data_IF_609099365260
#
_entry.id   IF_609099365260
#
_cell.length_a   1.000
_cell.length_b   1.000
_cell.length_c   1.000
_cell.angle_alpha   90.00
_cell.angle_beta   90.00
_cell.angle_gamma   90.00
#
_symmetry.space_group_name_H-M   'P 1'
#
loop_
_entity.id
_entity.type
_entity.pdbx_description
1 polymer ?
#
# COMPACT_ATOMS: atom_id res chain seq x y z
N UNK A 1 -21.45 -6.01 -14.90
CA UNK A 1 -20.45 -5.81 -14.69
C UNK A 1 -20.10 -4.84 -13.35
N UNK A 2 -18.80 -5.10 -12.76
CA UNK A 2 -18.16 -4.45 -12.10
C UNK A 2 -17.14 -3.05 -12.63
N UNK A 3 -17.80 -2.09 -12.43
CA UNK A 3 -17.29 -0.96 -13.21
C UNK A 3 -16.38 0.17 -12.18
N UNK A 4 -15.29 -0.34 -11.95
CA UNK A 4 -14.38 -0.17 -11.37
C UNK A 4 -13.04 -1.05 -10.98
N UNK A 5 -11.79 -0.49 -10.45
CA UNK A 5 -10.52 -1.32 -9.83
C UNK A 5 -11.27 -1.47 -8.16
N UNK A 6 -12.19 -2.20 -7.89
CA UNK A 6 -12.95 -2.90 -6.86
C UNK A 6 -12.49 -1.98 -5.70
N UNK A 7 -12.77 -2.86 -4.32
CA UNK A 7 -12.38 -2.18 -3.31
C UNK A 7 -10.48 -2.21 -2.73
N UNK A 8 -10.06 -3.34 -3.87
CA UNK A 8 -8.71 -3.26 -3.43
C UNK A 8 -7.73 -2.38 -4.23
N UNK A 9 -7.53 -1.29 -3.81
CA UNK A 9 -6.97 -0.21 -4.60
C UNK A 9 -5.55 0.70 -3.18
N UNK A 10 -5.00 1.03 -3.84
CA UNK A 10 -3.84 1.41 -3.15
C UNK A 10 -3.33 2.89 -3.74
N UNK A 11 -2.94 3.68 -2.93
CA UNK A 11 -2.23 4.85 -2.74
C UNK A 11 0.02 4.60 -3.10
N UNK A 12 0.42 4.72 -3.93
CA UNK A 12 1.34 4.48 -4.24
C UNK A 12 2.39 5.71 -3.31
N UNK A 13 3.29 5.74 -2.46
CA UNK A 13 4.90 6.65 -2.61
C UNK A 13 5.27 7.21 -3.91
N UNK A 14 5.48 8.69 -3.95
CA UNK A 14 6.11 9.51 -5.42
C UNK A 14 6.75 8.46 -5.68
N UNK A 15 7.70 7.65 -5.11
CA UNK A 15 8.87 6.90 -5.38
C UNK A 15 8.49 5.87 -6.18
N UNK A 16 7.40 5.35 -5.57
CA UNK A 16 6.77 3.65 -6.58
C UNK A 16 5.67 4.22 -7.96
N UNK A 17 5.36 5.65 -7.64
CA UNK A 17 4.16 6.04 -8.22
C UNK A 17 4.94 6.29 -9.48
N UNK A 18 6.23 6.53 -9.43
CA UNK A 18 7.00 7.18 -11.06
C UNK A 18 6.46 7.70 -12.13
N UNK A 19 6.06 9.32 -11.53
CA UNK A 19 5.19 9.70 -12.38
C UNK A 19 3.98 8.93 -13.11
N UNK A 20 3.59 9.09 -12.53
CA UNK A 20 2.13 7.55 -13.11
C UNK A 20 2.22 7.09 -13.99
N UNK A 21 3.74 6.13 -14.39
CA UNK A 21 4.04 5.16 -14.92
C UNK A 21 3.05 3.71 -13.97
N UNK A 22 3.15 4.19 -12.98
CA UNK A 22 2.43 2.65 -12.15
C UNK A 22 1.45 3.09 -12.47
N UNK A 23 0.42 3.94 -12.14
CA UNK A 23 -1.04 4.17 -12.57
C UNK A 23 -1.46 2.91 -13.23
N UNK A 24 -2.76 2.09 -12.80
CA UNK A 24 -3.19 1.46 -13.63
C UNK A 24 -2.52 0.09 -13.06
N UNK A 25 -0.85 -0.29 -12.73
CA UNK A 25 -0.78 -1.19 -12.47
C UNK A 25 -1.16 -2.39 -11.14
N UNK A 26 -0.95 -3.37 -11.34
CA UNK A 26 -1.54 -4.58 -10.03
C UNK A 26 0.22 -4.57 -9.49
N UNK A 27 -0.54 -4.60 -7.88
CA UNK A 27 0.64 -5.38 -6.72
C UNK A 27 0.20 -6.54 -5.90
N UNK A 28 1.57 -7.40 -6.19
CA UNK A 28 0.70 -8.15 -5.41
C UNK A 28 1.15 -7.81 -4.00
N UNK A 29 0.54 -7.80 -2.40
CA UNK A 29 1.03 -7.41 -1.22
C UNK A 29 1.32 -8.34 -0.88
N UNK A 30 1.90 -8.48 0.63
CA UNK A 30 1.98 -9.27 1.57
C UNK A 30 2.36 -9.33 3.06
N UNK A 31 1.94 -9.30 3.85
CA UNK A 31 2.27 -8.71 5.34
C UNK A 31 3.32 -9.51 5.78
N UNK A 32 4.51 -9.18 6.31
CA UNK A 32 5.72 -9.92 6.50
C UNK A 32 6.32 -9.63 8.10
N UNK A 33 6.35 -10.75 8.50
CA UNK A 33 6.94 -10.62 10.27
C UNK A 33 6.29 -9.29 11.15
N UNK A 34 5.19 -9.63 10.93
CA UNK A 34 4.02 -8.93 11.87
C UNK A 34 3.16 -9.66 12.79
N UNK A 35 2.93 -9.54 14.45
CA UNK A 35 2.15 -10.16 14.90
C UNK A 35 1.04 -9.69 14.17
N UNK A 36 0.61 -8.63 13.78
CA UNK A 36 -0.87 -8.07 12.76
C UNK A 36 -1.08 -8.96 11.74
N UNK A 37 0.01 -9.49 11.26
CA UNK A 37 -0.66 -10.09 9.82
C UNK A 37 -1.28 -11.36 10.08
N UNK A 38 -2.15 -11.75 9.00
CA UNK A 38 -3.17 -12.61 9.06
C UNK A 38 -1.61 -13.97 7.91
N UNK A 39 -2.35 -14.98 9.10
CA UNK A 39 -1.15 -15.88 8.54
C UNK A 39 -1.54 -16.54 7.41
N UNK A 40 -2.97 -16.91 7.25
CA UNK A 40 -3.33 -17.68 6.08
C UNK A 40 -3.55 -16.98 4.67
N UNK A 41 -3.20 -15.37 4.57
CA UNK A 41 -2.96 -14.82 3.41
C UNK A 41 -1.24 -14.74 2.41
N UNK A 42 -1.26 -15.32 1.50
CA UNK A 42 -0.28 -15.25 0.94
C UNK A 42 -0.01 -14.26 -0.02
N UNK A 43 -0.74 -13.62 -1.21
CA UNK A 43 -0.95 -12.54 -1.03
C UNK A 43 -1.90 -11.80 -1.74
N UNK A 44 -2.42 -10.73 -1.83
CA UNK A 44 -3.66 -9.43 -2.11
C UNK A 44 -2.90 -8.94 -3.19
N UNK A 45 -3.47 -8.72 -4.27
CA UNK A 45 -3.26 -8.37 -5.64
C UNK A 45 -4.34 -7.14 -5.33
N UNK A 46 -3.21 -5.84 -5.53
CA UNK A 46 -3.79 -4.13 -5.22
C UNK A 46 -3.50 -3.79 -6.50
N UNK A 47 -4.66 -2.44 -6.82
CA UNK A 47 -4.51 -2.31 -7.97
C UNK A 47 -4.22 -0.52 -7.62
N UNK A 48 -3.08 0.31 -8.21
CA UNK A 48 -2.41 1.10 -8.18
C UNK A 48 -3.39 2.73 -8.95
N UNK A 49 -3.73 3.34 -8.17
CA UNK A 49 -5.17 4.26 -8.43
C UNK A 49 -5.12 5.34 -8.24
N UNK A 50 -4.04 5.40 -7.35
CA UNK A 50 -3.76 7.47 -6.35
C UNK A 50 -1.80 7.09 -6.21
N UNK A 51 -1.90 8.67 -6.06
CA UNK A 51 -0.17 8.96 -5.96
C UNK A 51 -0.73 9.51 -4.06
N UNK A 52 -0.14 8.92 -3.15
CA UNK A 52 -0.04 9.69 -1.98
C UNK A 52 1.42 10.45 -2.24
N UNK A 53 1.13 11.84 -2.13
CA UNK A 53 2.00 13.02 -1.68
C UNK A 53 3.02 12.59 -0.47
N UNK A 54 4.19 13.03 -1.04
CA UNK A 54 5.08 13.18 0.28
C UNK A 54 4.65 14.55 0.96
N UNK A 55 5.04 14.39 2.24
CA UNK A 55 4.49 15.47 3.57
C UNK A 55 5.72 15.50 4.63
N UNK A 56 7.04 16.62 3.26
CA UNK A 56 8.04 17.37 3.65
C UNK A 56 8.28 18.21 4.83
N UNK A 57 6.76 18.31 5.58
CA UNK A 57 6.79 18.81 6.94
C UNK A 57 6.84 17.81 8.18
N UNK A 58 6.77 16.75 7.35
CA UNK A 58 6.85 15.28 8.99
C UNK A 58 8.07 14.52 8.29
N UNK A 59 8.55 13.96 9.48
CA UNK A 59 9.91 13.07 9.18
C UNK A 59 8.91 11.67 8.67
N UNK A 60 9.58 10.81 7.95
CA UNK A 60 9.54 9.57 7.09
C UNK A 60 9.20 8.54 7.79
N UNK A 61 9.57 8.33 8.92
CA UNK A 61 9.35 7.31 10.19
C UNK A 61 8.43 7.79 11.30
N UNK A 62 7.68 9.07 11.31
CA UNK A 62 6.89 9.83 12.10
C UNK A 62 5.71 10.68 11.50
N UNK A 63 4.50 10.10 10.12
CA UNK A 63 3.68 10.57 9.43
C UNK A 63 3.81 10.45 8.03
N UNK A 64 5.36 11.04 7.71
CA UNK A 64 5.63 10.88 6.29
C UNK A 64 6.16 9.84 5.42
N UNK A 65 5.31 9.16 5.80
CA UNK A 65 5.20 7.48 5.16
C UNK A 65 5.51 7.56 3.99
N UNK A 66 5.04 8.78 3.07
CA UNK A 66 4.84 8.13 1.08
C UNK A 66 6.30 9.49 1.11
N UNK A 67 7.13 10.12 1.91
CA UNK A 67 8.32 10.82 1.68
C UNK A 67 9.45 9.54 0.79
N UNK A 68 9.73 10.09 0.03
CA UNK A 68 11.43 9.71 -1.21
C UNK A 68 12.35 9.55 0.38
N UNK A 69 13.42 8.80 0.12
CA UNK A 69 13.13 7.32 -0.59
C UNK A 69 12.35 6.21 -0.59
N UNK A 70 11.51 6.53 0.43
CA UNK A 70 10.56 5.86 1.07
C UNK A 70 9.88 5.10 -0.13
N UNK A 71 9.84 3.71 0.10
CA UNK A 71 8.50 3.24 -0.72
C UNK A 71 7.32 2.69 0.14
N UNK A 72 6.56 3.07 0.32
CA UNK A 72 4.92 2.93 0.50
C UNK A 72 3.97 2.79 -0.25
N UNK A 73 3.06 2.19 0.44
CA UNK A 73 1.51 1.51 -0.09
C UNK A 73 0.45 2.15 0.89
N UNK A 74 -0.40 2.86 0.23
CA UNK A 74 -1.29 3.92 1.57
C UNK A 74 -2.51 2.30 0.87
N UNK A 75 -3.32 1.41 1.25
CA UNK A 75 -4.11 1.14 1.01
C UNK A 75 -5.35 1.33 1.61
N UNK A 76 -6.17 1.30 0.39
CA UNK A 76 -7.89 1.65 0.99
C UNK A 76 -8.22 0.05 2.46
N UNK A 77 -8.70 0.85 3.57
CA UNK A 77 -9.40 -0.07 4.31
C UNK A 77 -9.82 -1.42 4.17
N UNK A 78 -10.56 -2.16 3.10
CA UNK A 78 -10.91 -2.97 2.96
C UNK A 78 -9.68 -4.27 2.29
N UNK A 79 -8.74 -3.69 1.35
CA UNK A 79 -7.54 -4.08 0.98
C UNK A 79 -6.50 -4.54 2.17
N UNK A 80 -6.25 -3.73 3.02
CA UNK A 80 -5.26 -3.45 4.47
C UNK A 80 -5.97 -4.55 5.01
N UNK A 81 -7.08 -5.21 5.10
CA UNK A 81 -8.03 -5.88 6.10
C UNK A 81 -8.08 -7.21 5.67
N UNK A 82 -7.41 -7.30 4.18
CA UNK A 82 -6.84 -8.74 3.44
C UNK A 82 -5.72 -9.33 4.15
N UNK A 83 -4.62 -8.74 4.76
CA UNK A 83 -3.18 -9.04 5.19
C UNK A 83 -3.09 -8.43 6.52
N UNK A 84 -3.89 -8.01 7.15
CA UNK A 84 -3.76 -7.54 8.41
C UNK A 84 -4.75 -6.63 9.26
N UNK A 85 -4.88 -7.08 10.51
CA UNK A 85 -5.48 -6.13 11.47
C UNK A 85 -5.25 -4.56 11.42
N UNK A 86 -6.46 -4.59 11.41
CA UNK A 86 -6.95 -2.56 10.83
C UNK A 86 -6.45 -1.74 12.04
N UNK A 87 -6.57 -2.26 13.40
CA UNK A 87 -6.22 -1.71 14.42
C UNK A 87 -4.29 -1.38 14.24
N UNK A 88 -3.76 -2.52 13.79
CA UNK A 88 -2.26 -2.21 13.63
C UNK A 88 -1.72 -1.32 13.07
N UNK A 89 -2.73 -0.36 12.13
CA UNK A 89 -2.46 0.87 11.21
C UNK A 89 -1.16 1.05 10.04
N UNK A 90 0.12 0.68 10.58
CA UNK A 90 0.99 0.20 9.86
C UNK A 90 1.82 -1.24 9.58
N UNK A 91 2.02 -1.87 9.05
CA UNK A 91 2.64 -3.09 8.84
C UNK A 91 3.75 -3.35 7.89
N UNK A 92 4.39 -3.64 8.23
CA UNK A 92 5.85 -4.31 7.08
C UNK A 92 5.17 -5.42 6.07
N UNK A 93 5.54 -5.01 4.85
CA UNK A 93 5.22 -5.72 3.40
C UNK A 93 6.51 -6.09 2.31
N UNK A 94 5.66 -7.08 2.42
CA UNK A 94 6.54 -7.86 0.90
C UNK A 94 5.62 -7.63 -0.21
N UNK A 95 6.21 -6.85 -1.53
CA UNK A 95 5.64 -6.75 -2.51
C UNK A 95 6.14 -6.92 -3.93
N UNK A 96 5.37 -7.48 -5.18
CA UNK A 96 6.23 -7.72 -6.29
C UNK A 96 5.01 -7.21 -7.54
N UNK A 97 5.33 -6.85 -8.51
CA UNK A 97 4.43 -6.23 -9.80
C UNK A 97 4.34 -7.42 -10.48
#
# INVERSE_FOLDING_TARGET
FQNGYGTDTVALSSTLFNNGYACGSCFQIKCYQSSACHRNVAFTTVTATNLCPPNWSKPSDNGGWCNPPRVHFDMAKPAFMKIAEWKAGIVPVMYRR
#
